data_IF_901126204531
#
_entry.id   IF_901126204531
#
_cell.length_a   1.000
_cell.length_b   1.000
_cell.length_c   1.000
_cell.angle_alpha   90.00
_cell.angle_beta   90.00
_cell.angle_gamma   90.00
#
_symmetry.space_group_name_H-M   'P 1'
#
loop_
_entity.id
_entity.type
_entity.pdbx_description
1 polymer ?
#
# COMPACT_ATOMS: atom_id res chain seq x y z
N UNK A 1 -9.51 4.96 1.28
CA UNK A 1 -8.25 5.08 0.51
C UNK A 1 -7.23 4.70 0.63
N UNK A 2 -6.70 3.83 1.61
CA UNK A 2 -5.97 2.58 1.81
C UNK A 2 -6.05 1.42 1.28
N UNK A 3 -7.82 1.25 0.89
CA UNK A 3 -8.08 0.16 0.17
C UNK A 3 -7.59 0.25 -1.34
N UNK A 4 -7.71 1.31 -1.92
CA UNK A 4 -7.16 1.69 -3.34
C UNK A 4 -6.04 1.85 -3.80
N UNK A 5 -4.99 2.18 -2.45
CA UNK A 5 -3.88 1.97 -3.05
C UNK A 5 -3.18 0.43 -2.64
N UNK A 6 -4.17 -0.59 -1.91
CA UNK A 6 -4.13 -2.15 -1.62
C UNK A 6 -4.16 -2.68 -2.94
N UNK A 7 -5.19 -2.17 -3.68
CA UNK A 7 -5.47 -2.58 -4.50
C UNK A 7 -4.56 -2.75 -6.11
N UNK A 8 -4.05 -0.80 -6.28
CA UNK A 8 -2.83 -0.99 -6.91
C UNK A 8 -1.43 -1.72 -6.42
N UNK A 9 -1.66 -2.16 -5.54
CA UNK A 9 -0.16 -3.08 -4.94
C UNK A 9 -0.59 -4.69 -5.80
N UNK A 10 -1.78 -4.80 -5.49
CA UNK A 10 -2.07 -6.29 -5.76
C UNK A 10 -2.25 -6.27 -7.44
N UNK A 11 -2.12 -5.01 -8.12
CA UNK A 11 -1.39 -5.45 -9.64
C UNK A 11 -0.48 -5.16 -10.04
N UNK A 12 0.33 -4.19 -9.09
CA UNK A 12 1.94 -4.14 -9.71
C UNK A 12 2.36 -5.67 -9.42
N UNK A 13 3.81 -5.08 -10.12
CA UNK A 13 4.96 -6.15 -10.35
C UNK A 13 5.17 -6.41 -9.03
N UNK A 14 5.23 -5.33 -8.05
CA UNK A 14 5.80 -5.70 -6.49
C UNK A 14 4.27 -6.19 -5.73
N UNK A 15 3.60 -7.17 -6.22
CA UNK A 15 2.57 -7.37 -5.54
C UNK A 15 3.14 -8.61 -4.71
N UNK A 16 3.87 -9.69 -4.78
CA UNK A 16 4.65 -10.53 -3.67
C UNK A 16 5.65 -9.73 -2.76
N UNK A 17 6.09 -9.01 -3.03
CA UNK A 17 7.00 -8.05 -1.60
C UNK A 17 6.21 -7.40 -0.99
N UNK A 18 5.42 -7.03 -1.18
CA UNK A 18 4.29 -7.08 0.59
C UNK A 18 3.27 -7.83 1.11
N UNK A 19 3.48 -8.07 2.33
CA UNK A 19 3.33 -9.06 2.99
C UNK A 19 1.86 -8.56 3.78
N UNK A 20 0.66 -8.00 3.56
CA UNK A 20 -0.05 -7.64 4.14
C UNK A 20 -0.73 -7.73 5.57
N UNK A 21 -0.22 -7.01 6.79
CA UNK A 21 -0.69 -7.94 8.52
C UNK A 21 -1.64 -6.51 9.19
N UNK A 22 -1.96 -7.27 10.30
CA UNK A 22 -1.84 -5.84 11.17
C UNK A 22 -3.68 -5.77 11.48
N UNK A 23 -4.62 -4.68 11.87
CA UNK A 23 -5.68 -4.81 12.14
C UNK A 23 -6.69 -4.15 11.07
N UNK A 24 -6.18 -3.70 10.14
CA UNK A 24 -6.74 -3.15 9.07
C UNK A 24 -7.40 -4.85 8.37
N UNK A 25 -6.06 -5.69 7.89
CA UNK A 25 -6.45 -7.15 7.64
C UNK A 25 -7.91 -8.32 8.62
N UNK A 26 -7.70 -8.01 9.71
CA UNK A 26 -7.90 -8.65 10.60
C UNK A 26 -9.44 -8.19 10.55
N UNK A 27 -9.65 -6.86 10.27
CA UNK A 27 -10.92 -6.11 10.31
C UNK A 27 -11.48 -6.84 8.81
N UNK A 28 -11.03 -6.65 7.95
CA UNK A 28 -11.70 -7.34 6.41
C UNK A 28 -11.49 -8.83 6.81
N UNK A 29 -11.32 -9.51 7.33
CA UNK A 29 -11.15 -11.12 7.31
C UNK A 29 -12.73 -11.18 8.00
N UNK A 30 -13.20 -10.56 9.58
CA UNK A 30 -13.71 -10.71 10.36
C UNK A 30 -15.09 -9.99 9.87
N UNK A 31 -15.19 -9.06 9.38
CA UNK A 31 -16.20 -8.07 8.79
C UNK A 31 -16.27 -7.43 10.18
N UNK A 32 -15.95 -6.91 10.62
CA UNK A 32 -16.36 -5.93 11.43
C UNK A 32 -15.97 -4.35 11.17
N UNK A 33 -17.41 -3.71 10.17
CA UNK A 33 -17.39 -2.14 10.02
C UNK A 33 -17.24 -1.02 10.48
N UNK A 34 -16.90 -1.38 12.04
CA UNK A 34 -16.49 -0.57 13.01
C UNK A 34 -14.53 -0.26 12.96
N UNK A 35 -13.93 0.37 12.15
CA UNK A 35 -12.38 0.65 12.24
C UNK A 35 -11.91 1.34 13.56
N UNK A 36 -11.32 0.51 14.13
CA UNK A 36 -10.86 0.82 15.27
C UNK A 36 -9.04 1.54 14.44
N UNK A 37 -8.81 0.93 13.84
CA UNK A 37 -7.43 1.50 13.25
C UNK A 37 -7.56 2.19 11.55
N UNK A 38 -6.77 2.96 11.28
CA UNK A 38 -6.80 3.78 10.40
C UNK A 38 -5.31 3.52 9.07
N UNK A 39 -4.79 2.97 9.77
CA UNK A 39 -3.26 2.39 9.22
C UNK A 39 -3.41 1.42 8.83
N UNK A 40 -2.67 1.04 7.74
CA UNK A 40 -2.12 -0.46 6.63
C UNK A 40 -1.12 -0.77 7.35
N UNK A 41 -0.46 -1.66 7.82
CA UNK A 41 0.68 -2.20 8.23
C UNK A 41 0.98 -3.11 6.79
N UNK A 42 2.15 -3.60 6.42
CA UNK A 42 2.73 -3.86 5.22
C UNK A 42 4.14 -4.39 5.83
N UNK A 43 4.72 -5.25 4.88
CA UNK A 43 6.22 -5.98 5.43
C UNK A 43 6.54 -5.94 3.89
N UNK A 44 7.52 -5.31 4.00
CA UNK A 44 8.48 -5.43 2.72
C UNK A 44 9.24 -6.99 2.42
N UNK A 45 9.64 -8.02 1.78
CA UNK A 45 9.71 -9.28 1.78
C UNK A 45 10.73 -9.44 0.24
N UNK A 46 11.39 -9.53 0.58
CA UNK A 46 12.65 -10.10 -1.00
C UNK A 46 12.58 -8.52 -1.91
N UNK A 47 12.96 -7.40 -1.50
CA UNK A 47 12.80 -6.42 -1.72
C UNK A 47 14.09 -5.56 -1.16
N UNK A 48 15.21 -4.96 -2.08
CA UNK A 48 16.13 -4.52 -1.69
C UNK A 48 16.20 -3.84 -0.89
N UNK A 49 15.97 -3.04 0.25
CA UNK A 49 15.74 -1.86 1.19
C UNK A 49 16.61 -0.60 0.88
N UNK A 50 16.53 -0.48 0.00
CA UNK A 50 17.69 1.20 -0.50
C UNK A 50 15.98 2.45 -0.77
N UNK A 51 16.30 3.38 -0.37
CA UNK A 51 15.31 5.23 -0.35
C UNK A 51 14.82 4.87 -1.79
N UNK A 52 16.02 5.01 -2.72
CA UNK A 52 15.71 5.22 -3.99
C UNK A 52 14.93 3.87 -4.90
N UNK A 53 14.93 2.68 -4.56
CA UNK A 53 14.47 1.68 -5.18
C UNK A 53 12.94 1.40 -4.28
N UNK A 54 12.96 1.77 -3.16
CA UNK A 54 11.71 2.09 -2.66
C UNK A 54 10.50 2.92 -3.11
N UNK A 55 11.35 4.28 -3.80
CA UNK A 55 10.51 5.59 -4.35
C UNK A 55 10.16 5.12 -5.54
N UNK A 56 10.88 4.05 -6.38
CA UNK A 56 10.74 4.04 -7.40
C UNK A 56 9.72 3.00 -7.58
N UNK A 57 9.48 1.98 -6.79
CA UNK A 57 8.47 0.88 -6.39
C UNK A 57 7.22 1.59 -6.50
N UNK A 58 7.27 2.91 -4.97
CA UNK A 58 6.14 2.99 -5.34
C UNK A 58 5.01 4.57 -5.71
N UNK A 59 6.18 5.05 -6.82
CA UNK A 59 5.32 5.72 -7.35
C UNK A 59 5.16 5.14 -8.91
N UNK A 60 5.42 3.98 -8.69
CA UNK A 60 5.41 2.93 -10.29
C UNK A 60 3.69 2.24 -9.95
N UNK A 61 3.47 1.41 -8.36
CA UNK A 61 2.31 1.49 -7.92
C UNK A 61 0.94 2.34 -8.09
N UNK A 62 1.57 4.10 -7.70
CA UNK A 62 0.61 4.92 -7.72
C UNK A 62 0.46 5.24 -9.19
N UNK A 63 1.26 5.20 -10.10
CA UNK A 63 0.80 5.26 -11.98
C UNK A 63 -0.36 3.93 -12.05
N UNK A 64 -0.28 3.20 -11.31
CA UNK A 64 -1.47 2.17 -11.67
C UNK A 64 -2.98 2.49 -11.90
N UNK A 65 -3.33 3.10 -12.95
CA UNK A 65 -4.86 3.58 -13.47
C UNK A 65 -5.72 2.25 -13.03
N UNK A 66 -6.93 2.58 -12.08
CA UNK A 66 -7.84 1.81 -11.82
C UNK A 66 -9.08 1.87 -11.84
N UNK A 67 -9.35 3.35 -12.92
CA UNK A 67 -10.51 3.93 -13.04
C UNK A 67 -11.38 4.67 -11.58
N UNK A 68 -10.81 4.86 -10.60
CA UNK A 68 -11.55 5.57 -9.24
C UNK A 68 -11.07 6.88 -8.76
N UNK A 69 -10.45 7.36 -9.73
CA UNK A 69 -10.24 9.06 -9.59
C UNK A 69 -9.54 9.61 -8.70
N UNK A 70 -8.84 8.61 -8.07
CA UNK A 70 -7.85 9.30 -6.88
C UNK A 70 -6.57 9.09 -7.47
N UNK A 71 -5.94 9.71 -7.16
CA UNK A 71 -4.42 10.60 -7.55
C UNK A 71 -3.09 10.13 -6.21
N UNK A 72 -2.34 9.65 -6.02
CA UNK A 72 -1.29 9.57 -5.15
C UNK A 72 0.07 10.53 -5.27
N UNK A 73 0.16 11.19 -4.21
CA UNK A 73 1.50 11.98 -3.91
C UNK A 73 2.06 11.88 -2.68
N UNK A 74 3.63 11.66 -3.08
CA UNK A 74 4.37 11.31 -1.61
C UNK A 74 5.30 12.29 -1.40
N UNK A 75 5.06 12.92 -0.24
CA UNK A 75 5.87 13.91 0.27
C UNK A 75 6.93 13.24 1.68
N UNK A 76 8.21 14.00 1.33
CA UNK A 76 8.99 13.89 2.28
C UNK A 76 9.06 14.73 3.42
N UNK A 77 8.82 13.82 5.01
CA UNK A 77 8.21 14.49 6.48
C UNK A 77 9.67 15.19 6.64
N UNK A 78 10.51 15.25 6.52
CA UNK A 78 11.42 15.56 7.08
C UNK A 78 12.61 16.94 5.62
N UNK A 79 12.51 17.41 5.58
CA UNK A 79 13.92 18.28 5.14
C UNK A 79 15.02 18.59 5.97
#
# INVERSE_FOLDING_TARGET
MLERLLERISLSKYRKNFILKGGMLISAIVGLDSRSTMDMDTTLYNLPLSEGLLLEAMEEIFLINIDDGVAFNLFWLIQ
#
